data_IF_380831209835
#
_entry.id   IF_380831209835
#
_cell.length_a   1.000
_cell.length_b   1.000
_cell.length_c   1.000
_cell.angle_alpha   90.00
_cell.angle_beta   90.00
_cell.angle_gamma   90.00
#
_symmetry.space_group_name_H-M   'P 1'
#
loop_
_entity.id
_entity.type
_entity.pdbx_description
1 polymer ?
#
# COMPACT_ATOMS: atom_id res chain seq x y z
N UNK A 1 -3.41 4.17 -24.65
CA UNK A 1 -2.00 5.52 -24.34
C UNK A 1 -2.30 5.40 -22.69
N UNK A 2 -0.96 5.81 -22.02
CA UNK A 2 -0.81 6.02 -20.54
C UNK A 2 -1.62 6.84 -20.27
N UNK A 3 -2.27 7.27 -19.48
CA UNK A 3 -3.02 8.37 -18.46
C UNK A 3 -2.02 8.77 -17.20
N UNK A 4 -2.05 10.38 -17.19
CA UNK A 4 -1.38 10.77 -16.43
C UNK A 4 -2.07 11.56 -15.38
N UNK A 5 -1.51 11.42 -13.94
CA UNK A 5 -2.02 12.01 -13.18
C UNK A 5 -1.41 13.00 -12.12
N UNK A 6 -1.17 14.23 -11.86
CA UNK A 6 -0.55 14.45 -11.08
C UNK A 6 -1.04 14.56 -9.43
N UNK A 7 0.30 14.62 -8.58
CA UNK A 7 0.27 14.88 -7.25
C UNK A 7 0.89 16.40 -6.92
N UNK A 8 -0.16 17.02 -6.53
CA UNK A 8 -0.02 18.69 -6.14
C UNK A 8 0.57 19.02 -4.65
N UNK A 9 2.11 19.02 -4.96
CA UNK A 9 2.96 19.32 -3.72
C UNK A 9 3.60 20.44 -4.07
N UNK A 10 3.12 21.48 -4.49
CA UNK A 10 4.24 22.61 -4.86
C UNK A 10 5.41 22.54 -5.53
N UNK A 11 6.35 22.72 -4.99
CA UNK A 11 8.38 22.03 -5.86
C UNK A 11 8.32 20.67 -5.71
N UNK A 12 7.61 19.84 -4.97
CA UNK A 12 8.04 18.62 -5.29
C UNK A 12 6.54 17.66 -5.63
N UNK A 13 5.85 18.19 -6.68
CA UNK A 13 5.13 17.66 -7.37
C UNK A 13 5.43 16.70 -8.24
N UNK A 14 4.91 15.64 -8.51
CA UNK A 14 5.13 14.61 -9.44
C UNK A 14 3.91 13.77 -10.12
N UNK A 15 4.40 12.90 -11.32
CA UNK A 15 3.79 12.31 -12.12
C UNK A 15 3.15 11.09 -12.01
N UNK A 16 2.27 10.39 -11.89
CA UNK A 16 1.89 9.21 -11.71
C UNK A 16 1.24 9.00 -13.11
N UNK A 17 2.03 7.84 -14.13
CA UNK A 17 1.65 6.96 -15.18
C UNK A 17 0.84 6.01 -15.09
N UNK A 18 -0.17 5.76 -15.80
CA UNK A 18 -0.61 4.38 -15.46
C UNK A 18 -1.29 3.99 -16.81
N UNK A 19 -0.67 2.56 -17.28
CA UNK A 19 -1.38 2.01 -18.17
C UNK A 19 -0.62 0.89 -18.63
N UNK A 20 -1.03 0.25 -19.70
CA UNK A 20 0.01 -0.81 -20.38
C UNK A 20 1.16 -0.60 -21.03
N UNK A 21 2.16 -1.60 -20.98
CA UNK A 21 3.56 -1.45 -21.54
C UNK A 21 4.51 -0.07 -21.14
N UNK A 22 4.21 0.27 -20.14
CA UNK A 22 4.97 1.57 -19.37
C UNK A 22 6.39 0.94 -18.91
N UNK A 23 6.78 -0.16 -18.80
CA UNK A 23 8.30 -0.89 -18.49
C UNK A 23 8.87 -0.67 -19.41
N UNK A 24 8.39 -1.39 -20.72
CA UNK A 24 9.11 -1.06 -22.10
C UNK A 24 9.57 0.24 -22.52
N UNK A 25 9.10 1.02 -21.94
CA UNK A 25 9.13 2.97 -22.57
C UNK A 25 9.56 3.56 -20.85
N UNK A 26 10.00 3.03 -20.08
CA UNK A 26 10.36 3.63 -19.04
C UNK A 26 11.66 4.76 -18.66
N UNK A 27 12.55 4.00 -20.08
CA UNK A 27 14.05 4.99 -19.97
C UNK A 27 13.65 6.05 -20.96
N UNK A 28 12.31 6.01 -21.61
CA UNK A 28 11.85 7.24 -22.42
C UNK A 28 11.16 8.53 -21.30
N UNK A 29 10.29 7.59 -20.78
CA UNK A 29 9.99 8.49 -19.55
C UNK A 29 10.94 8.97 -18.38
N UNK A 30 11.63 8.09 -18.38
CA UNK A 30 12.63 8.83 -17.24
C UNK A 30 13.37 9.49 -17.61
N UNK A 31 14.43 9.51 -18.53
CA UNK A 31 15.52 10.51 -19.58
C UNK A 31 15.13 11.60 -18.72
N UNK A 32 14.36 12.60 -19.19
CA UNK A 32 13.89 13.57 -19.15
C UNK A 32 14.32 14.15 -17.36
N UNK A 33 14.33 13.88 -17.02
CA UNK A 33 13.85 13.47 -15.40
C UNK A 33 15.25 13.55 -15.17
N UNK A 34 16.32 13.38 -15.62
CA UNK A 34 17.54 12.61 -14.81
C UNK A 34 18.46 14.02 -15.31
N UNK A 35 19.46 14.51 -14.25
CA UNK A 35 20.35 15.00 -14.22
C UNK A 35 21.62 14.97 -15.09
N UNK A 36 22.06 13.23 -14.91
CA UNK A 36 23.10 12.76 -15.40
C UNK A 36 22.18 11.58 -16.29
N UNK A 37 22.72 10.77 -17.34
CA UNK A 37 21.74 9.78 -17.93
C UNK A 37 22.75 8.45 -17.03
N UNK A 38 22.69 8.40 -15.63
CA UNK A 38 22.45 6.89 -14.77
C UNK A 38 22.08 6.99 -14.01
N UNK A 39 21.17 5.40 -13.56
CA UNK A 39 20.06 5.67 -12.33
C UNK A 39 20.75 4.32 -11.73
N UNK A 40 20.11 4.21 -10.37
CA UNK A 40 20.78 2.43 -9.60
C UNK A 40 19.07 2.24 -9.38
N UNK A 41 19.35 1.07 -9.68
CA UNK A 41 18.52 0.28 -9.72
C UNK A 41 17.83 -0.23 -8.51
N UNK A 42 17.09 -0.63 -7.59
CA UNK A 42 16.90 -1.42 -6.46
C UNK A 42 15.45 -2.45 -6.96
N UNK A 43 15.75 -3.80 -6.49
CA UNK A 43 14.63 -4.54 -6.93
C UNK A 43 15.03 -5.91 -5.90
N UNK A 44 13.90 -7.08 -6.07
CA UNK A 44 14.15 -8.10 -5.14
C UNK A 44 14.60 -9.40 -6.38
N UNK A 45 14.58 -10.34 -5.90
CA UNK A 45 14.86 -11.57 -6.83
C UNK A 45 13.73 -11.95 -7.98
N UNK A 46 12.50 -11.74 -7.16
CA UNK A 46 11.70 -12.19 -7.58
C UNK A 46 11.36 -11.52 -8.98
N UNK A 47 11.49 -9.89 -8.75
CA UNK A 47 11.21 -9.03 -10.30
C UNK A 47 12.13 -8.90 -10.71
N UNK A 48 13.39 -9.99 -10.54
CA UNK A 48 14.94 -9.88 -11.07
C UNK A 48 13.98 -10.33 -12.49
N UNK A 49 13.68 -11.73 -11.69
CA UNK A 49 13.37 -12.86 -12.79
C UNK A 49 12.63 -13.20 -14.03
N UNK A 50 11.72 -11.75 -13.15
CA UNK A 50 10.06 -11.64 -14.34
C UNK A 50 10.32 -10.61 -15.50
N UNK A 51 11.26 -9.48 -14.84
CA UNK A 51 10.66 -7.73 -15.29
C UNK A 51 11.89 -7.32 -15.85
N UNK A 52 13.38 -7.62 -15.04
CA UNK A 52 14.55 -6.86 -14.58
C UNK A 52 14.86 -6.15 -16.08
N UNK A 53 14.90 -7.32 -16.85
CA UNK A 53 15.34 -7.35 -18.25
C UNK A 53 15.31 -6.57 -19.28
N UNK A 54 13.28 -6.55 -18.90
CA UNK A 54 13.10 -5.47 -19.90
C UNK A 54 12.98 -4.02 -19.35
N UNK A 55 13.17 -3.84 -18.05
CA UNK A 55 13.51 -2.59 -17.64
C UNK A 55 14.85 -2.05 -17.99
N UNK A 56 16.00 -3.11 -18.26
CA UNK A 56 17.39 -2.66 -18.30
C UNK A 56 17.29 -2.44 -20.30
N UNK A 57 16.51 -2.83 -20.87
CA UNK A 57 16.28 -2.86 -22.21
C UNK A 57 15.63 -1.45 -22.60
N UNK A 58 15.21 -0.88 -21.56
CA UNK A 58 14.59 0.30 -22.03
C UNK A 58 15.37 1.28 -21.49
N UNK A 59 16.22 1.25 -20.46
CA UNK A 59 17.02 2.17 -20.17
C UNK A 59 18.27 1.98 -20.90
N UNK A 60 18.68 1.17 -21.83
CA UNK A 60 19.62 1.09 -22.60
C UNK A 60 19.23 1.71 -23.62
N UNK A 61 17.88 1.57 -24.62
CA UNK A 61 17.65 2.02 -25.60
C UNK A 61 17.78 3.70 -25.46
N UNK A 62 17.55 4.40 -23.96
CA UNK A 62 17.33 5.77 -23.85
C UNK A 62 18.64 6.04 -23.58
N UNK A 63 19.62 5.42 -23.62
CA UNK A 63 20.82 5.84 -23.06
C UNK A 63 21.20 5.93 -21.81
N UNK A 64 20.25 5.41 -21.03
CA UNK A 64 21.05 5.51 -19.73
C UNK A 64 21.67 4.71 -18.93
N UNK A 65 22.79 4.73 -18.32
CA UNK A 65 23.38 3.76 -17.98
C UNK A 65 22.67 3.19 -16.56
N UNK A 66 22.85 2.07 -15.96
CA UNK A 66 22.27 1.21 -15.22
C UNK A 66 23.34 0.07 -14.16
N UNK A 67 22.95 0.64 -12.95
CA UNK A 67 23.84 0.09 -12.07
C UNK A 67 22.48 -0.69 -11.32
N UNK A 68 22.67 -1.59 -10.39
CA UNK A 68 22.01 -1.64 -9.21
C UNK A 68 22.32 -3.00 -8.14
N UNK A 69 21.24 -3.19 -7.72
CA UNK A 69 21.23 -4.80 -6.50
C UNK A 69 19.78 -5.42 -5.92
N UNK A 70 20.13 -6.71 -6.07
CA UNK A 70 19.01 -7.62 -5.79
C UNK A 70 19.05 -7.78 -4.59
N UNK A 71 17.51 -7.56 -4.17
CA UNK A 71 17.03 -7.85 -2.80
C UNK A 71 16.42 -9.25 -2.31
N UNK A 72 16.55 -9.61 -1.21
CA UNK A 72 15.98 -10.58 -0.80
C UNK A 72 14.04 -10.27 -1.05
N UNK A 73 13.19 -10.94 -1.52
CA UNK A 73 12.13 -10.69 -1.12
C UNK A 73 11.04 -10.81 -0.02
N UNK A 74 10.39 -9.85 0.42
CA UNK A 74 9.52 -10.32 1.70
C UNK A 74 9.58 -9.32 3.12
N UNK A 75 8.81 -8.78 3.68
CA UNK A 75 8.52 -7.67 4.80
C UNK A 75 9.76 -7.61 5.78
N UNK A 76 10.58 -8.77 5.51
CA UNK A 76 11.97 -9.28 6.34
C UNK A 76 13.23 -8.47 5.82
N UNK A 77 13.00 -8.06 4.80
CA UNK A 77 14.36 -7.02 3.97
C UNK A 77 14.17 -5.71 4.29
N UNK A 78 13.07 -5.22 5.33
CA UNK A 78 12.69 -3.83 5.24
C UNK A 78 13.84 -3.68 6.91
N UNK A 79 14.39 -3.75 6.82
CA UNK A 79 15.14 -3.24 8.45
C UNK A 79 16.04 -2.59 8.00
N UNK A 80 17.05 -2.31 9.18
CA UNK A 80 18.31 -1.56 9.25
C UNK A 80 19.00 -2.52 8.74
N UNK A 81 19.58 -3.47 8.63
CA UNK A 81 20.40 -4.67 8.20
C UNK A 81 20.88 -4.31 6.58
N UNK A 82 19.47 -4.43 5.93
CA UNK A 82 19.38 -4.31 4.87
C UNK A 82 19.22 -3.02 4.12
N UNK A 83 18.65 -2.23 4.92
CA UNK A 83 19.18 -0.26 4.65
C UNK A 83 20.77 0.04 4.25
N UNK A 84 21.18 -0.72 5.97
CA UNK A 84 22.81 -0.75 5.65
C UNK A 84 23.23 -0.76 4.25
N UNK A 85 23.12 -2.12 4.07
CA UNK A 85 23.85 -2.70 2.80
C UNK A 85 23.37 -1.97 1.44
N UNK A 86 22.02 -1.61 1.71
CA UNK A 86 21.58 -0.95 -0.02
C UNK A 86 22.61 0.07 0.27
N UNK A 87 22.49 1.29 1.23
CA UNK A 87 23.47 2.22 1.20
C UNK A 87 25.17 2.29 0.63
N UNK A 88 25.34 1.09 1.28
CA UNK A 88 26.75 0.51 0.70
C UNK A 88 26.89 0.26 -0.73
N UNK A 89 25.83 -0.48 -0.86
CA UNK A 89 25.84 -0.55 -2.26
C UNK A 89 25.85 0.28 -3.09
N UNK A 90 25.27 1.35 -2.52
CA UNK A 90 25.07 2.52 -3.66
C UNK A 90 25.97 3.84 -3.98
N UNK A 91 27.21 3.38 -2.47
CA UNK A 91 28.35 3.82 -2.28
C UNK A 91 29.25 3.46 -3.15
N UNK A 92 29.17 2.43 -3.22
CA UNK A 92 30.24 1.57 -3.84
C UNK A 92 30.49 1.71 -5.29
N UNK A 93 28.82 1.41 -5.64
CA UNK A 93 28.52 2.18 -7.47
C UNK A 93 28.82 3.47 -7.43
N UNK A 94 29.61 4.08 -6.50
CA UNK A 94 29.77 5.82 -6.55
C UNK A 94 28.19 6.52 -6.96
N UNK A 95 27.54 6.17 -6.25
CA UNK A 95 26.56 7.52 -6.43
C UNK A 95 26.48 8.63 -6.07
N UNK A 96 26.05 9.72 -7.06
CA UNK A 96 26.40 11.33 -6.33
C UNK A 96 24.99 11.89 -6.36
N UNK A 97 24.69 13.28 -5.66
CA UNK A 97 23.78 13.63 -5.40
C UNK A 97 22.77 13.49 -6.41
N UNK A 98 23.13 13.82 -7.62
CA UNK A 98 22.15 13.60 -9.06
C UNK A 98 22.13 12.23 -9.65
N UNK A 99 22.31 11.06 -8.65
CA UNK A 99 21.96 10.23 -9.08
C UNK A 99 20.13 9.93 -9.01
N UNK A 100 20.26 9.46 -9.84
CA UNK A 100 18.82 9.13 -9.38
C UNK A 100 18.53 7.54 -9.25
N UNK A 101 17.87 7.16 -7.98
CA UNK A 101 17.49 5.65 -7.51
C UNK A 101 16.42 5.38 -8.09
N UNK A 102 16.07 3.95 -8.69
CA UNK A 102 14.80 3.38 -9.15
C UNK A 102 14.37 2.54 -8.18
N UNK A 103 13.26 2.53 -7.33
CA UNK A 103 12.50 1.76 -6.55
C UNK A 103 12.18 0.97 -7.69
N UNK A 104 12.03 -0.30 -8.21
CA UNK A 104 11.31 -1.59 -9.04
C UNK A 104 11.11 -2.20 -7.99
N UNK A 105 9.96 -2.73 -7.77
CA UNK A 105 9.21 -3.56 -6.97
C UNK A 105 7.70 -3.58 -6.06
N UNK A 106 7.89 -4.49 -5.09
CA UNK A 106 6.56 -3.90 -4.61
C UNK A 106 6.89 -3.16 -3.67
N UNK A 107 5.72 -2.81 -2.61
CA UNK A 107 6.01 -2.07 -1.48
C UNK A 107 7.19 -1.90 -0.73
N UNK A 108 7.75 -2.95 -0.13
CA UNK A 108 8.68 -3.42 0.60
C UNK A 108 9.87 -2.57 -0.38
N UNK A 109 10.19 -2.93 -1.33
CA UNK A 109 11.37 -2.22 -2.37
C UNK A 109 11.12 -0.80 -2.14
N UNK A 110 10.16 -0.27 -2.56
CA UNK A 110 9.70 1.27 -2.64
C UNK A 110 10.09 1.75 -1.45
N UNK A 111 9.39 1.57 -0.53
CA UNK A 111 9.94 1.42 0.84
C UNK A 111 10.76 1.88 1.66
N UNK A 112 11.96 0.67 1.20
CA UNK A 112 13.23 0.45 1.42
C UNK A 112 14.04 1.64 1.12
N UNK A 113 14.20 1.66 -0.38
CA UNK A 113 14.95 2.21 -1.31
C UNK A 113 14.70 4.00 -1.52
N UNK A 114 12.78 4.62 -1.36
CA UNK A 114 12.72 5.86 -1.07
C UNK A 114 13.51 6.44 0.67
N UNK A 115 13.43 5.30 1.59
CA UNK A 115 13.61 5.66 2.66
C UNK A 115 15.76 5.79 2.27
N UNK A 116 16.06 4.90 1.70
CA UNK A 116 17.78 4.91 1.67
C UNK A 116 17.83 6.21 0.75
N UNK A 117 16.97 6.40 -0.37
CA UNK A 117 17.00 7.83 -1.07
C UNK A 117 16.99 9.01 -0.43
N UNK A 118 16.68 8.76 0.66
CA UNK A 118 16.27 9.92 1.66
C UNK A 118 17.45 10.52 2.71
N UNK A 119 18.22 9.45 3.02
CA UNK A 119 19.06 9.54 3.49
C UNK A 119 20.65 9.76 3.18
N UNK A 120 20.80 9.09 1.86
CA UNK A 120 21.65 9.00 1.15
C UNK A 120 22.30 10.39 0.71
N UNK A 121 23.79 10.95 0.81
CA UNK A 121 24.13 12.43 0.64
C UNK A 121 23.57 13.10 1.07
N UNK A 122 22.33 13.12 2.03
CA UNK A 122 21.42 13.86 2.26
C UNK A 122 20.72 13.95 1.80
N UNK A 123 20.08 13.26 0.59
CA UNK A 123 18.51 13.43 -0.27
C UNK A 123 19.42 13.09 -1.63
N UNK A 124 18.90 12.21 -2.44
CA UNK A 124 19.04 11.97 -3.70
C UNK A 124 17.77 11.90 -4.63
N UNK A 125 17.48 11.65 -5.63
CA UNK A 125 15.85 12.03 -6.48
C UNK A 125 15.81 10.33 -6.51
N UNK A 126 14.60 10.03 -7.08
CA UNK A 126 13.98 8.72 -6.79
C UNK A 126 12.57 8.64 -7.68
N UNK A 127 12.60 7.06 -8.07
CA UNK A 127 11.29 7.02 -9.29
C UNK A 127 11.04 5.97 -8.50
N UNK A 128 9.58 5.65 -8.74
CA UNK A 128 8.92 4.32 -7.57
C UNK A 128 8.24 3.75 -9.14
N UNK A 129 8.87 2.53 -9.68
CA UNK A 129 7.80 1.53 -10.21
C UNK A 129 7.49 0.47 -9.65
N UNK A 130 5.79 0.21 -9.40
CA UNK A 130 5.40 -0.14 -8.47
C UNK A 130 4.96 -1.67 -9.20
N UNK A 131 5.46 -2.79 -8.76
CA UNK A 131 4.64 -3.58 -9.77
C UNK A 131 4.19 -4.79 -8.92
N UNK A 132 3.86 -4.84 -7.55
CA UNK A 132 2.00 -4.81 -7.25
C UNK A 132 0.87 -4.04 -6.95
N UNK A 133 -0.19 -4.74 -7.07
CA UNK A 133 -1.51 -3.91 -7.14
C UNK A 133 -1.63 -3.17 -6.11
N UNK A 134 -1.19 -3.41 -4.96
CA UNK A 134 -1.10 -2.35 -3.60
C UNK A 134 0.13 -1.64 -3.51
N UNK A 135 1.25 -1.66 -4.22
CA UNK A 135 1.95 -0.87 -4.09
C UNK A 135 1.53 0.52 -5.78
N UNK A 136 0.88 -0.04 -6.60
CA UNK A 136 0.23 0.60 -7.67
C UNK A 136 -0.34 1.73 -7.12
N UNK A 137 -1.44 1.08 -5.99
CA UNK A 137 -2.72 1.84 -6.02
C UNK A 137 -2.24 2.45 -4.51
N UNK A 138 -1.65 2.32 -3.63
CA UNK A 138 -1.13 2.75 -2.16
C UNK A 138 0.10 2.91 -1.75
N UNK A 139 0.68 2.17 -1.83
CA UNK A 139 2.51 2.33 -0.99
C UNK A 139 3.17 3.27 -1.94
N UNK A 140 3.03 3.55 -3.05
CA UNK A 140 4.18 4.18 -4.02
C UNK A 140 3.21 6.19 -4.10
N UNK A 141 2.20 6.10 -3.41
CA UNK A 141 1.30 7.29 -3.89
C UNK A 141 1.95 8.40 -2.03
N UNK A 142 2.43 9.31 -1.94
CA UNK A 142 2.01 10.01 -0.88
C UNK A 142 3.65 10.25 0.23
N UNK A 143 4.67 9.45 -0.37
CA UNK A 143 6.14 9.61 -0.10
C UNK A 143 6.24 8.72 1.42
N UNK A 144 5.51 8.31 1.68
CA UNK A 144 5.55 7.32 3.11
C UNK A 144 6.61 6.47 3.02
N UNK A 145 7.69 6.23 3.26
CA UNK A 145 8.77 5.56 2.78
C UNK A 145 9.51 5.22 4.63
N UNK A 146 10.47 4.19 4.44
CA UNK A 146 10.78 3.42 6.19
C UNK A 146 11.17 2.02 5.91
N UNK A 147 11.15 1.88 6.94
CA UNK A 147 11.82 0.31 7.61
C UNK A 147 11.36 -0.36 8.91
N UNK A 148 11.22 -1.32 9.29
CA UNK A 148 10.81 -2.14 10.52
C UNK A 148 11.76 -2.37 11.29
N UNK A 149 10.92 -2.43 12.42
CA UNK A 149 12.21 -2.07 13.99
C UNK A 149 11.72 -3.49 14.53
N UNK A 150 12.20 -3.96 15.87
CA UNK A 150 11.80 -4.23 16.82
C UNK A 150 10.56 -4.51 17.54
N UNK A 151 10.19 -2.86 17.81
CA UNK A 151 9.11 -2.71 18.42
C UNK A 151 7.42 -2.91 17.38
N UNK A 152 7.85 -3.03 15.80
CA UNK A 152 6.71 -2.68 14.74
C UNK A 152 7.20 -2.17 13.56
N UNK A 153 6.39 -2.54 13.14
CA UNK A 153 6.82 -1.79 11.63
C UNK A 153 6.31 -0.31 11.49
N UNK A 154 7.25 -0.41 10.19
CA UNK A 154 6.96 1.30 9.72
C UNK A 154 7.08 2.25 10.80
N UNK A 155 8.02 2.24 11.54
CA UNK A 155 8.60 3.13 12.81
C UNK A 155 9.74 3.49 12.70
N UNK A 156 10.42 3.92 11.81
CA UNK A 156 11.48 4.70 11.64
C UNK A 156 11.64 4.51 9.64
N UNK A 157 11.62 5.84 9.63
CA UNK A 157 11.12 6.30 8.15
C UNK A 157 11.16 7.88 7.77
N UNK A 158 11.04 8.29 6.71
CA UNK A 158 10.69 9.78 5.96
C UNK A 158 9.83 9.68 5.10
N UNK A 159 9.02 10.92 5.21
CA UNK A 159 7.92 11.59 4.13
C UNK A 159 9.19 12.26 3.12
N UNK A 160 9.02 11.29 2.09
CA UNK A 160 10.03 11.47 0.70
C UNK A 160 9.47 11.30 -0.15
N UNK A 161 9.01 12.27 -1.26
CA UNK A 161 8.17 12.09 -2.54
C UNK A 161 8.98 11.87 -3.69
N UNK A 162 8.37 10.50 -4.41
CA UNK A 162 9.29 10.35 -5.93
C UNK A 162 9.27 11.85 -6.73
N UNK A 163 9.74 11.41 -7.77
CA UNK A 163 10.05 12.54 -9.34
C UNK A 163 9.01 11.96 -9.99
N UNK A 164 8.78 10.57 -10.20
CA UNK A 164 7.90 9.91 -11.34
C UNK A 164 7.38 8.52 -10.47
N UNK A 165 6.19 8.29 -10.65
CA UNK A 165 5.52 7.03 -10.76
C UNK A 165 5.46 6.38 -11.77
N UNK A 166 6.36 5.35 -12.24
CA UNK A 166 5.74 4.40 -13.60
C UNK A 166 4.64 2.99 -12.82
N UNK A 167 3.12 3.13 -13.26
CA UNK A 167 2.53 1.86 -13.03
C UNK A 167 2.02 0.84 -13.92
N UNK A 168 2.83 0.46 -14.51
CA UNK A 168 2.37 -0.41 -15.44
C UNK A 168 1.81 -1.86 -15.07
N UNK A 169 0.42 -1.60 -15.99
CA UNK A 169 -0.79 -2.69 -15.56
C UNK A 169 -0.37 -4.13 -16.25
N UNK A 170 0.84 -4.17 -16.60
CA UNK A 170 1.01 -5.46 -17.35
C UNK A 170 1.57 -6.36 -16.39
N UNK A 171 2.87 -5.79 -15.50
CA UNK A 171 3.28 -6.24 -14.55
C UNK A 171 2.14 -7.13 -13.61
N UNK A 172 1.19 -6.93 -13.35
CA UNK A 172 -0.18 -7.22 -12.72
C UNK A 172 -0.63 -8.69 -12.97
N UNK A 173 -0.02 -9.18 -14.43
CA UNK A 173 -0.10 -10.14 -15.03
C UNK A 173 0.55 -11.79 -14.09
N UNK A 174 1.96 -11.56 -14.23
CA UNK A 174 2.78 -12.25 -13.38
C UNK A 174 2.63 -12.08 -12.05
N UNK A 175 1.79 -11.50 -11.12
CA UNK A 175 1.66 -11.23 -9.54
C UNK A 175 0.53 -12.89 -9.27
N UNK A 176 0.80 -13.73 -8.46
CA UNK A 176 0.35 -14.65 -7.96
C UNK A 176 -1.47 -14.10 -7.34
N UNK A 177 -2.55 -14.57 -7.56
CA UNK A 177 -3.67 -14.56 -7.06
C UNK A 177 -4.14 -13.99 -5.85
N UNK A 178 -3.35 -14.55 -4.78
CA UNK A 178 -3.61 -14.19 -3.60
C UNK A 178 -3.10 -12.39 -3.25
N UNK A 179 -1.70 -12.18 -3.93
CA UNK A 179 -1.44 -10.47 -4.22
C UNK A 179 -2.12 -9.96 -4.40
N UNK A 180 -2.62 -10.15 -6.04
CA UNK A 180 -3.43 -9.69 -6.45
C UNK A 180 -4.92 -9.05 -5.60
N UNK A 181 -5.71 -9.70 -4.80
CA UNK A 181 -6.40 -9.86 -3.89
C UNK A 181 -6.40 -9.03 -3.39
N UNK A 182 -5.37 -9.25 -2.09
CA UNK A 182 -4.56 -8.39 -1.39
C UNK A 182 -4.32 -7.10 -1.66
N UNK A 183 -3.86 -6.80 -2.77
CA UNK A 183 -3.94 -4.70 -3.28
C UNK A 183 -5.63 -4.71 -3.68
N UNK A 184 -6.21 -5.27 -3.74
CA UNK A 184 -7.59 -5.11 -4.14
C UNK A 184 -8.40 -4.81 -3.11
N UNK A 185 -7.91 -5.50 -1.31
CA UNK A 185 -8.65 -4.51 -0.68
C UNK A 185 -8.36 -3.31 -0.70
N UNK A 186 -7.30 -3.00 -0.91
CA UNK A 186 -6.84 -1.47 -0.79
C UNK A 186 -7.71 -0.60 -1.85
N UNK A 187 -7.82 -1.11 -2.86
CA UNK A 187 -8.70 -0.64 -4.07
C UNK A 187 -10.38 -0.36 -3.29
N UNK A 188 -10.39 -1.40 -2.83
CA UNK A 188 -12.27 -1.39 -1.76
C UNK A 188 -12.39 -0.44 -1.27
N UNK A 189 -11.60 -0.13 0.11
CA UNK A 189 -11.12 0.99 0.42
C UNK A 189 -11.54 2.74 0.32
N UNK A 190 -10.83 3.05 -1.02
CA UNK A 190 -11.26 3.85 -1.59
C UNK A 190 -12.73 4.25 -1.72
N UNK A 191 -13.43 3.27 -2.10
CA UNK A 191 -15.43 3.82 -2.46
C UNK A 191 -15.62 3.82 -1.26
N UNK A 192 -15.02 2.87 0.01
CA UNK A 192 -15.58 3.07 0.82
C UNK A 192 -15.25 4.44 2.11
N UNK A 193 -14.39 4.54 1.61
CA UNK A 193 -13.62 5.80 2.33
C UNK A 193 -14.69 7.60 1.89
N UNK A 194 -14.89 7.55 1.03
CA UNK A 194 -15.74 8.92 0.12
C UNK A 194 -16.18 9.24 -1.35
N UNK A 195 -15.64 7.44 -2.12
CA UNK A 195 -16.43 7.45 -3.30
C UNK A 195 -17.57 6.12 -3.51
N UNK A 196 -19.06 6.48 -3.24
CA UNK A 196 -19.76 5.23 -3.23
C UNK A 196 -20.28 5.06 -4.90
N UNK A 197 -19.61 6.26 -5.39
CA UNK A 197 -20.15 5.63 -7.17
C UNK A 197 -18.89 4.33 -7.63
N UNK A 198 -17.57 4.39 -7.08
CA UNK A 198 -16.40 4.06 -7.26
C UNK A 198 -17.15 2.74 -6.49
N UNK A 199 -17.29 2.64 -5.73
CA UNK A 199 -17.62 1.17 -5.00
C UNK A 199 -18.60 0.58 -5.80
N UNK A 200 -19.69 1.48 -6.39
CA UNK A 200 -20.43 0.54 -7.39
C UNK A 200 -20.04 0.04 -8.40
N UNK A 201 -18.99 1.14 -8.83
CA UNK A 201 -18.19 0.43 -10.05
C UNK A 201 -17.24 -0.94 -10.18
N UNK A 202 -16.82 -1.20 -8.85
CA UNK A 202 -16.13 -2.08 -8.56
C UNK A 202 -17.10 -3.27 -8.07
N UNK A 203 -18.48 -3.22 -7.82
CA UNK A 203 -19.30 -4.52 -8.02
C UNK A 203 -19.42 -5.05 -8.90
N UNK A 204 -19.70 -4.09 -10.23
CA UNK A 204 -19.54 -4.63 -11.84
C UNK A 204 -18.23 -5.20 -11.93
N UNK A 205 -17.25 -4.50 -12.10
CA UNK A 205 -15.76 -4.37 -12.46
C UNK A 205 -14.88 -5.47 -11.73
N UNK A 206 -14.82 -5.47 -10.62
CA UNK A 206 -13.74 -6.15 -9.91
C UNK A 206 -13.43 -7.74 -10.59
N UNK A 207 -14.57 -8.18 -10.87
CA UNK A 207 -13.54 -9.72 -11.10
C UNK A 207 -13.14 -9.41 -12.43
N UNK A 208 -13.44 -8.36 -13.23
CA UNK A 208 -13.09 -8.73 -14.50
C UNK A 208 -11.32 -7.98 -14.02
N UNK A 209 -11.07 -6.65 -13.16
CA UNK A 209 -9.50 -6.25 -12.92
C UNK A 209 -8.64 -7.60 -12.35
N UNK A 210 -9.54 -8.21 -11.68
CA UNK A 210 -8.76 -9.41 -10.95
C UNK A 210 -7.96 -10.88 -12.29
N UNK A 211 -9.22 -10.46 -13.09
CA UNK A 211 -8.66 -11.28 -14.46
C UNK A 211 -7.67 -10.55 -15.30
N UNK A 212 -7.74 -9.42 -15.19
CA UNK A 212 -6.86 -9.26 -15.94
C UNK A 212 -6.99 -8.17 -17.16
N UNK A 213 -8.26 -7.49 -17.27
CA UNK A 213 -8.81 -6.70 -17.78
C UNK A 213 -8.12 -5.48 -17.65
N UNK A 214 -7.45 -4.70 -18.98
CA UNK A 214 -6.98 -3.73 -18.58
C UNK A 214 -7.58 -2.69 -18.76
N UNK A 215 -8.62 -1.91 -18.99
CA UNK A 215 -9.61 -1.14 -18.92
C UNK A 215 -9.82 -0.87 -17.69
N UNK A 216 -10.49 -2.07 -16.65
CA UNK A 216 -10.67 -2.51 -15.42
C UNK A 216 -9.85 -2.00 -14.70
N UNK A 217 -8.45 -2.27 -14.90
CA UNK A 217 -7.34 -2.28 -13.85
C UNK A 217 -6.70 -0.97 -13.91
N UNK A 218 -6.75 0.03 -14.98
CA UNK A 218 -6.39 1.28 -15.56
C UNK A 218 -7.03 1.70 -14.90
N UNK A 219 -8.39 1.94 -14.85
CA UNK A 219 -9.63 2.79 -14.33
C UNK A 219 -9.19 2.52 -12.77
N UNK A 220 -9.11 1.22 -12.24
CA UNK A 220 -9.27 1.24 -10.66
C UNK A 220 -7.66 1.87 -10.05
N UNK A 221 -6.62 1.82 -10.62
CA UNK A 221 -5.29 2.12 -10.41
C UNK A 221 -5.29 4.17 -10.35
N UNK A 222 -5.88 4.11 -11.38
CA UNK A 222 -6.54 5.73 -11.71
C UNK A 222 -7.03 6.03 -10.74
N UNK A 223 -8.28 5.44 -10.34
CA UNK A 223 -9.02 6.01 -9.54
C UNK A 223 -8.55 6.11 -8.20
N UNK A 224 -7.93 5.10 -7.59
CA UNK A 224 -6.97 4.62 -6.59
C UNK A 224 -6.13 6.25 -6.36
N UNK A 225 -5.03 6.21 -7.38
CA UNK A 225 -3.83 6.81 -6.78
C UNK A 225 -4.56 8.28 -6.97
N UNK A 226 -5.84 8.77 -7.66
CA UNK A 226 -6.60 10.16 -7.87
C UNK A 226 -7.25 10.29 -6.02
N UNK A 227 -7.63 9.58 -5.59
CA UNK A 227 -7.76 9.95 -4.73
C UNK A 227 -7.03 9.74 -3.31
N UNK A 228 -6.07 9.01 -3.22
CA UNK A 228 -5.01 9.15 -2.45
C UNK A 228 -4.32 10.50 -2.31
N UNK A 229 -3.84 10.97 -3.58
CA UNK A 229 -3.40 12.27 -4.62
C UNK A 229 -4.01 13.30 -3.57
N UNK A 230 -5.36 13.66 -3.64
CA UNK A 230 -5.84 14.42 -3.08
C UNK A 230 -6.46 14.62 -1.93
N UNK A 231 -5.78 13.47 -0.81
CA UNK A 231 -6.03 13.42 0.34
C UNK A 231 -4.05 13.77 0.99
N UNK A 232 -3.26 13.40 0.20
CA UNK A 232 -1.74 13.52 0.49
C UNK A 232 -2.09 15.18 0.30
N UNK A 233 -2.68 15.66 -0.79
CA UNK A 233 -2.55 17.07 -1.17
C UNK A 233 -3.20 18.07 -0.14
N UNK A 234 -3.64 17.38 0.41
CA UNK A 234 -4.56 18.53 1.74
C UNK A 234 -3.40 18.22 3.12
N UNK A 235 -2.71 16.71 3.02
CA UNK A 235 -2.40 16.55 4.47
C UNK A 235 -1.43 15.56 4.13
N UNK A 236 -0.31 15.81 3.91
CA UNK A 236 1.13 15.61 3.22
C UNK A 236 1.29 14.61 4.51
N UNK A 237 1.63 15.06 6.17
CA UNK A 237 2.41 14.55 6.70
C UNK A 237 1.36 14.02 8.02
N UNK A 238 -0.42 13.26 7.06
CA UNK A 238 -1.08 12.45 8.39
C UNK A 238 -1.29 13.41 9.85
N UNK A 239 -1.64 14.85 9.71
CA UNK A 239 -2.21 15.23 10.63
C UNK A 239 -3.43 15.64 10.75
N UNK A 240 -3.81 14.93 9.86
CA UNK A 240 -5.73 15.43 10.18
C UNK A 240 -6.12 14.25 9.14
N UNK A 241 -7.14 14.75 8.17
CA UNK A 241 -7.73 13.72 7.28
C UNK A 241 -7.28 12.72 6.36
N UNK A 242 -5.78 12.54 6.20
CA UNK A 242 -5.17 11.84 6.08
C UNK A 242 -5.56 10.33 6.89
N UNK A 243 -5.87 10.65 7.73
CA UNK A 243 -6.00 9.40 8.77
C UNK A 243 -7.45 8.32 8.38
N UNK A 244 -8.22 9.02 7.64
CA UNK A 244 -9.49 8.56 6.99
C UNK A 244 -8.64 7.23 6.01
N UNK A 245 -7.71 7.35 5.30
CA UNK A 245 -6.89 5.92 4.26
C UNK A 245 -6.63 4.73 5.79
N UNK A 246 -7.08 4.90 6.99
CA UNK A 246 -6.71 3.73 7.84
C UNK A 246 -7.84 3.15 8.08
N UNK A 247 -9.40 3.76 7.06
CA UNK A 247 -10.63 2.39 7.38
C UNK A 247 -10.07 1.16 7.18
N UNK A 248 -10.19 0.51 8.38
CA UNK A 248 -10.02 -0.67 8.63
C UNK A 248 -8.69 -1.66 9.43
N UNK A 249 -7.68 -0.65 9.01
CA UNK A 249 -6.37 -0.66 9.85
C UNK A 249 -6.13 -1.02 11.14
N UNK A 250 -6.76 -0.11 12.06
CA UNK A 250 -6.50 -0.43 13.51
C UNK A 250 -7.38 -2.27 13.91
N UNK A 251 -8.32 -2.47 12.90
CA UNK A 251 -8.33 -3.77 13.51
C UNK A 251 -7.30 -5.02 12.55
N UNK A 252 -6.89 -4.75 11.26
CA UNK A 252 -6.04 -5.26 10.20
C UNK A 252 -4.41 -5.49 11.37
N UNK A 253 -3.86 -3.74 12.29
CA UNK A 253 -2.99 -4.50 12.37
C UNK A 253 -2.75 -4.74 13.77
N UNK A 254 -4.05 -4.99 14.18
CA UNK A 254 -4.07 -6.12 15.57
C UNK A 254 -4.36 -7.83 14.91
N UNK A 255 -4.59 -7.49 13.83
CA UNK A 255 -4.83 -9.40 13.14
C UNK A 255 -3.69 -9.45 12.86
N UNK A 256 -2.85 -8.58 12.04
CA UNK A 256 -1.66 -9.05 11.60
C UNK A 256 -0.55 -9.30 12.96
N UNK A 257 -0.55 -8.61 13.80
CA UNK A 257 0.57 -8.65 15.40
C UNK A 257 -0.16 -9.84 16.03
N UNK A 258 -1.33 -10.03 16.14
CA UNK A 258 -1.28 -11.75 16.41
C UNK A 258 -1.05 -12.85 15.63
N UNK A 259 -1.29 -12.95 13.96
CA UNK A 259 -1.25 -13.53 13.32
C UNK A 259 0.36 -13.27 13.25
N UNK A 260 1.54 -12.94 13.72
CA UNK A 260 2.88 -12.98 13.88
C UNK A 260 3.55 -12.24 12.40
N UNK A 261 2.42 -11.74 11.60
CA UNK A 261 3.45 -10.78 10.27
C UNK A 261 4.07 -11.53 9.62
N UNK A 262 3.16 -12.78 9.42
CA UNK A 262 3.36 -14.24 8.36
C UNK A 262 2.79 -14.48 7.35
N UNK A 263 2.89 -15.53 6.85
CA UNK A 263 1.97 -16.01 5.42
C UNK A 263 0.68 -16.16 5.74
N UNK A 264 0.59 -16.11 6.94
CA UNK A 264 -1.35 -16.98 7.35
C UNK A 264 -2.43 -15.94 7.29
N UNK A 265 -2.11 -14.41 7.32
CA UNK A 265 -2.78 -14.15 6.77
C UNK A 265 -1.98 -12.34 6.00
N UNK A 266 -1.87 -11.76 4.57
CA UNK A 266 -1.27 -10.95 3.95
C UNK A 266 -2.32 -9.50 4.74
N UNK A 267 -1.05 -8.46 4.22
CA UNK A 267 -1.62 -7.48 4.74
C UNK A 267 -3.51 -6.95 4.08
N UNK A 268 -3.37 -7.16 2.69
CA UNK A 268 -5.09 -6.74 1.98
C UNK A 268 -6.02 -7.68 2.91
N UNK A 269 -5.54 -8.72 3.23
CA UNK A 269 -6.63 -9.86 3.99
C UNK A 269 -7.18 -9.37 5.24
N UNK A 270 -6.30 -8.91 6.03
CA UNK A 270 -6.14 -7.96 7.39
C UNK A 270 -7.34 -7.20 7.21
N UNK A 271 -6.45 -6.38 6.21
CA UNK A 271 -7.67 -4.78 5.65
C UNK A 271 -8.53 -4.90 5.48
N UNK A 272 -9.31 -6.41 4.69
CA UNK A 272 -10.80 -6.51 4.37
C UNK A 272 -11.50 -6.97 5.47
N UNK A 273 -11.27 -7.79 5.92
CA UNK A 273 -11.14 -8.11 7.27
C UNK A 273 -11.76 -6.97 8.22
N UNK A 274 -10.79 -5.94 8.55
CA UNK A 274 -11.07 -4.96 9.44
C UNK A 274 -12.08 -3.48 8.74
N UNK A 275 -12.18 -3.52 7.60
CA UNK A 275 -13.56 -3.10 7.00
C UNK A 275 -14.49 -3.43 7.63
N UNK A 276 -14.88 -4.80 7.31
CA UNK A 276 -15.81 -5.34 7.97
C UNK A 276 -16.05 -4.94 9.01
N UNK A 277 -14.69 -5.24 10.02
CA UNK A 277 -15.00 -4.63 11.95
C UNK A 277 -15.41 -3.57 11.89
N UNK A 278 -14.91 -2.80 11.24
CA UNK A 278 -15.19 -0.80 11.11
C UNK A 278 -16.79 -0.90 10.87
N UNK A 279 -17.06 -1.37 10.12
CA UNK A 279 -18.67 -1.52 9.20
C UNK A 279 -19.17 -2.09 10.56
N UNK A 280 -19.15 -3.35 10.85
CA UNK A 280 -19.91 -3.63 11.90
C UNK A 280 -19.78 -2.97 13.01
N UNK A 281 -19.03 -2.79 13.61
CA UNK A 281 -18.84 -1.47 14.86
C UNK A 281 -19.74 -0.32 14.82
N UNK A 282 -19.48 0.07 13.24
CA UNK A 282 -20.63 1.13 12.94
C UNK A 282 -21.87 0.76 12.80
N UNK A 283 -22.39 -0.33 12.48
CA UNK A 283 -23.59 -0.72 12.55
C UNK A 283 -24.34 -0.92 14.10
N UNK A 284 -23.20 -1.79 14.80
CA UNK A 284 -23.73 -1.89 16.40
C UNK A 284 -24.21 -0.55 17.11
N UNK A 285 -23.22 0.61 16.69
CA UNK A 285 -23.22 2.05 17.41
C UNK A 285 -24.74 3.08 16.68
N UNK A 286 -25.44 1.93 15.26
CA UNK A 286 -26.66 2.45 15.09
C UNK A 286 -25.73 3.77 14.01
N UNK A 287 -24.71 4.18 13.52
CA UNK A 287 -23.87 4.97 12.68
C UNK A 287 -24.52 4.64 11.26
N UNK A 288 -24.35 3.16 10.76
CA UNK A 288 -24.12 2.87 9.45
C UNK A 288 -25.26 1.94 9.57
N UNK A 289 -25.93 1.96 8.57
CA UNK A 289 -26.91 0.68 7.72
C UNK A 289 -26.53 -0.75 7.44
N UNK A 290 -27.35 -1.79 8.55
CA UNK A 290 -26.14 -2.88 8.22
C UNK A 290 -26.45 -3.69 6.89
N UNK A 291 -27.61 -2.78 6.03
CA UNK A 291 -27.29 -3.29 4.83
C UNK A 291 -26.26 -2.59 3.77
N UNK A 292 -25.34 -1.93 3.97
CA UNK A 292 -24.05 -1.10 3.83
C UNK A 292 -23.16 -2.38 3.81
N UNK A 293 -23.08 -2.77 5.30
CA UNK A 293 -22.44 -4.15 5.76
C UNK A 293 -22.41 -5.17 5.18
N UNK A 294 -23.89 -5.67 4.48
CA UNK A 294 -24.10 -6.67 4.06
C UNK A 294 -23.40 -6.48 2.71
N UNK A 295 -23.40 -6.01 2.15
CA UNK A 295 -23.35 -5.26 1.05
C UNK A 295 -21.73 -5.26 0.45
N UNK A 296 -20.62 -4.59 1.38
CA UNK A 296 -19.49 -4.79 1.69
C UNK A 296 -19.13 -6.18 1.62
N UNK A 297 -19.87 -7.29 2.92
CA UNK A 297 -19.73 -8.18 2.27
C UNK A 297 -19.43 -9.39 1.70
N UNK A 298 -21.03 -9.26 1.07
CA UNK A 298 -21.51 -9.73 -0.57
C UNK A 298 -20.35 -9.96 -1.50
N UNK A 299 -19.71 -8.49 -1.95
CA UNK A 299 -18.70 -7.61 -2.38
C UNK A 299 -17.36 -8.57 -2.29
N UNK A 300 -16.80 -8.47 -1.13
CA UNK A 300 -15.22 -9.72 -0.54
C UNK A 300 -15.49 -10.51 -0.90
N UNK A 301 -16.73 -11.74 -0.32
CA UNK A 301 -16.61 -12.85 -0.76
C UNK A 301 -17.07 -13.15 -2.24
N UNK A 302 -17.60 -12.28 -2.83
CA UNK A 302 -17.81 -12.91 -4.51
C UNK A 302 -16.31 -12.83 -5.60
N UNK A 303 -15.15 -12.21 -4.40
CA UNK A 303 -14.00 -11.77 -5.42
C UNK A 303 -12.63 -12.70 -4.73
N UNK A 304 -13.32 -13.71 -3.41
CA UNK A 304 -12.75 -14.06 -2.98
C UNK A 304 -11.44 -13.73 -1.82
N UNK A 305 -12.07 -12.75 -1.36
CA UNK A 305 -11.62 -12.24 -0.11
C UNK A 305 -11.76 -12.55 1.07
N UNK A 306 -11.40 -12.41 2.05
CA UNK A 306 -11.62 -13.30 3.53
C UNK A 306 -12.65 -12.50 4.19
N UNK A 307 -13.73 -13.17 4.79
CA UNK A 307 -14.84 -12.47 5.03
C UNK A 307 -14.72 -12.85 6.72
N UNK A 308 -14.15 -13.71 6.64
CA UNK A 308 -13.72 -14.40 8.21
C UNK A 308 -12.58 -14.77 8.76
N UNK A 309 -12.37 -14.36 9.81
CA UNK A 309 -10.81 -14.85 10.69
C UNK A 309 -10.81 -16.45 10.06
N UNK A 310 -9.15 -16.17 9.19
CA UNK A 310 -8.83 -17.52 8.83
C UNK A 310 -8.19 -18.01 9.93
N UNK A 311 -7.73 -19.32 10.40
CA UNK A 311 -7.17 -20.19 10.97
C UNK A 311 -5.49 -19.77 11.51
N UNK A 312 -5.12 -19.62 12.63
CA UNK A 312 -4.12 -19.39 13.15
C UNK A 312 -2.90 -20.73 13.00
N UNK A 313 -2.11 -20.66 12.43
CA UNK A 313 -0.72 -21.82 12.50
C UNK A 313 -0.29 -22.08 13.76
N UNK A 314 0.02 -23.23 13.87
CA UNK A 314 0.58 -24.07 15.05
C UNK A 314 -0.23 -24.34 16.07
N UNK A 315 -1.90 -24.26 16.38
CA UNK A 315 -3.08 -24.23 17.22
C UNK A 315 -3.16 -23.43 18.07
N UNK A 316 -2.84 -22.44 17.68
CA UNK A 316 -3.23 -21.01 18.16
C UNK A 316 -4.38 -20.76 17.65
N UNK A 317 -5.30 -20.07 19.08
CA UNK A 317 -6.79 -19.43 18.29
C UNK A 317 -6.63 -18.25 18.18
N UNK A 318 -7.50 -17.03 17.85
CA UNK A 318 -7.64 -16.18 17.83
C UNK A 318 -8.06 -15.56 19.44
N UNK A 319 -8.01 -14.52 20.03
CA UNK A 319 -8.02 -14.29 20.95
C UNK A 319 -8.81 -12.75 21.38
N UNK A 320 -10.03 -12.42 21.70
CA UNK A 320 -10.30 -11.03 21.41
C UNK A 320 -9.70 -10.65 22.77
N UNK A 321 -9.57 -10.72 23.69
CA UNK A 321 -8.60 -9.53 24.79
C UNK A 321 -7.55 -9.54 23.75
N UNK A 322 -6.57 -10.39 23.51
CA UNK A 322 -5.38 -10.22 22.77
C UNK A 322 -5.02 -9.42 21.98
N UNK A 323 -6.30 -9.71 21.02
CA UNK A 323 -6.38 -7.99 19.63
C UNK A 323 -7.11 -7.17 20.31
N UNK A 324 -7.42 -6.57 21.25
CA UNK A 324 -7.85 -5.88 22.16
C UNK A 324 -6.45 -5.00 22.49
N UNK A 325 -5.75 -5.65 23.19
CA UNK A 325 -4.24 -5.10 23.76
C UNK A 325 -3.82 -4.57 22.55
N UNK A 326 -3.24 -5.02 21.67
CA UNK A 326 -2.98 -4.74 20.40
C UNK A 326 -3.17 -2.83 19.84
N UNK A 327 -4.45 -2.11 20.22
CA UNK A 327 -4.74 -1.21 19.75
C UNK A 327 -4.56 -0.29 20.82
N UNK A 328 -4.24 -0.41 22.10
CA UNK A 328 -2.80 0.43 22.87
C UNK A 328 -1.85 0.96 22.87
N UNK A 329 -1.27 0.01 21.99
CA UNK A 329 0.39 0.20 21.26
C UNK A 329 0.28 1.23 19.85
N UNK A 330 -1.46 0.87 19.26
CA UNK A 330 -0.88 1.91 18.44
C UNK A 330 -0.68 3.30 18.62
N UNK A 331 -0.30 3.95 17.44
CA UNK A 331 0.00 5.58 17.27
C UNK A 331 -1.00 6.52 17.49
N UNK A 332 -1.92 5.83 17.11
CA UNK A 332 -3.36 6.44 17.04
C UNK A 332 -3.92 6.87 18.92
N UNK A 333 -3.08 6.47 19.61
CA UNK A 333 -3.43 6.99 20.34
C UNK A 333 -3.46 8.22 21.17
N UNK A 334 -3.94 9.04 21.36
CA UNK A 334 -3.81 10.62 22.24
C UNK A 334 -4.88 10.44 23.20
N UNK A 335 -3.83 10.75 24.02
CA UNK A 335 -4.45 11.23 25.46
C UNK A 335 -5.33 9.68 26.03
N UNK A 336 -4.37 8.79 25.57
CA UNK A 336 -5.29 7.40 26.66
C UNK A 336 -6.49 7.02 25.73
N UNK A 337 -6.80 7.72 24.37
CA UNK A 337 -7.94 6.98 23.47
C UNK A 337 -7.43 6.75 21.95
N UNK A 338 -8.31 5.59 21.87
CA UNK A 338 -8.10 5.44 19.79
C UNK A 338 -8.94 6.20 19.25
N UNK A 339 -8.48 6.52 18.27
CA UNK A 339 -9.22 7.25 17.01
C UNK A 339 -9.36 5.84 15.98
N UNK A 340 -10.54 5.63 15.85
CA UNK A 340 -11.35 4.95 14.94
C UNK A 340 -12.02 5.34 13.68
N UNK A 341 -11.45 4.89 12.50
CA UNK A 341 -11.87 5.40 11.37
C UNK A 341 -13.35 4.52 10.70
N UNK A 342 -14.85 4.66 11.39
CA UNK A 342 -15.35 4.15 11.28
C UNK A 342 -16.85 4.51 9.99
N UNK A 343 -17.76 4.18 9.44
CA UNK A 343 -18.62 5.15 8.12
C UNK A 343 -19.96 5.16 8.76
N UNK A 344 -20.32 6.26 8.29
CA UNK A 344 -21.84 6.19 8.11
C UNK A 344 -22.49 5.48 6.97
N UNK A 345 -21.94 4.58 5.90
CA UNK A 345 -22.57 4.37 4.94
C UNK A 345 -21.57 4.03 3.62
N UNK A 346 -21.57 3.51 3.10
CA UNK A 346 -20.49 3.13 1.74
C UNK A 346 -20.21 4.46 1.28
N UNK A 347 -18.93 4.98 1.35
CA UNK A 347 -18.13 6.22 0.63
C UNK A 347 -18.80 7.31 2.02
N UNK A 348 -18.52 7.12 3.12
CA UNK A 348 -18.83 8.00 3.91
C UNK A 348 -18.00 7.73 5.46
N UNK A 349 -16.99 7.67 5.03
CA UNK A 349 -15.73 7.33 6.43
C UNK A 349 -15.50 8.91 7.18
N UNK A 350 -15.59 8.89 8.34
CA UNK A 350 -15.00 9.32 9.45
C UNK A 350 -14.39 9.43 10.72
N UNK A 351 -13.85 10.08 11.41
CA UNK A 351 -13.03 10.08 12.39
C UNK A 351 -13.65 10.03 13.48
N UNK A 352 -13.87 8.73 14.85
CA UNK A 352 -14.35 8.48 15.48
C UNK A 352 -13.59 8.65 17.04
N UNK A 353 -13.85 9.03 18.19
CA UNK A 353 -13.23 9.02 18.88
C UNK A 353 -13.83 8.38 20.42
N UNK A 354 -15.36 8.20 20.08
CA UNK A 354 -16.20 8.03 20.91
C UNK A 354 -16.60 6.86 21.07
N UNK A 355 -15.52 5.77 21.12
CA UNK A 355 -15.58 4.33 21.13
C UNK A 355 -15.47 3.60 22.43
N UNK A 356 -16.74 3.46 23.39
CA UNK A 356 -16.32 2.61 24.16
C UNK A 356 -15.48 0.93 23.95
N UNK A 357 -14.58 0.96 24.97
CA UNK A 357 -13.94 -0.34 24.65
C UNK A 357 -14.99 -1.25 25.00
N UNK A 358 -15.77 -1.67 25.46
CA UNK A 358 -16.83 -2.45 25.85
C UNK A 358 -17.70 -2.88 24.28
N UNK A 359 -17.56 -1.98 23.38
CA UNK A 359 -18.12 -1.89 22.15
C UNK A 359 -16.96 -2.40 21.32
N UNK A 360 -16.00 -2.48 21.44
CA UNK A 360 -14.97 -3.28 20.65
C UNK A 360 -15.09 -4.28 20.46
N UNK A 361 -15.02 -4.87 22.22
CA UNK A 361 -14.29 -6.04 22.71
C UNK A 361 -15.85 -6.96 22.32
N UNK A 362 -17.30 -6.24 22.26
CA UNK A 362 -18.15 -6.98 21.75
C UNK A 362 -18.22 -7.37 20.35
N UNK A 363 -17.89 -6.58 19.40
CA UNK A 363 -16.87 -7.18 17.95
C UNK A 363 -15.91 -8.15 17.70
N UNK A 364 -15.31 -8.10 18.41
CA UNK A 364 -14.14 -9.02 18.73
C UNK A 364 -14.50 -10.08 19.27
N UNK A 365 -15.23 -10.44 19.88
CA UNK A 365 -15.52 -11.49 20.57
C UNK A 365 -16.73 -12.33 19.53
N UNK A 366 -17.36 -11.76 18.51
CA UNK A 366 -17.88 -11.91 17.82
C UNK A 366 -17.81 -12.48 16.91
N UNK A 367 -16.45 -11.97 16.47
CA UNK A 367 -15.68 -12.37 15.10
C UNK A 367 -14.77 -13.61 15.31
N UNK A 368 -14.48 -13.81 16.86
CA UNK A 368 -13.66 -14.68 16.88
C UNK A 368 -14.29 -16.05 17.17
N UNK A 369 -15.52 -15.74 17.49
CA UNK A 369 -16.50 -16.76 17.47
C UNK A 369 -16.96 -17.38 16.23
N UNK A 370 -16.76 -16.56 15.10
CA UNK A 370 -17.36 -17.22 13.82
C UNK A 370 -16.68 -18.31 13.52
N UNK A 371 -17.37 -19.21 12.66
CA UNK A 371 -16.85 -20.45 12.50
C UNK A 371 -15.66 -20.29 11.20
#
# INVERSE_FOLDING_TARGET
MASVLSVALGERSYEIHVGAGLLARAGALIRPLLASPRVFVVTDETIEGLHLDTLKESLDRAGIENHGVVLPPGEQTKDFAHLESLLDAMLDARCERGTTIVAFGGGVIGDLTGFAASVLLRGVPFIQIPTTLLSQVDSSVGGKTGINTRQGKNLVGSFYQPRLVLADIDVLSTLAPRDLRSGYAEVVKYGLIDDPAFFAWLEQHGLALLLGNAEARTHAVLTSCAAKARVVAADEKESGQRALLNLGHTFAHALEAEGGYGEALQHGEAVAIGMLMAFDLSVRMGLCPAADLARLEAHLKALALPVALPPLPEGKAWSAPALLSHFAKDKKVKDGKVTFVLARGIGQAFLCREVERAQVLAVLEDWVARP
#
